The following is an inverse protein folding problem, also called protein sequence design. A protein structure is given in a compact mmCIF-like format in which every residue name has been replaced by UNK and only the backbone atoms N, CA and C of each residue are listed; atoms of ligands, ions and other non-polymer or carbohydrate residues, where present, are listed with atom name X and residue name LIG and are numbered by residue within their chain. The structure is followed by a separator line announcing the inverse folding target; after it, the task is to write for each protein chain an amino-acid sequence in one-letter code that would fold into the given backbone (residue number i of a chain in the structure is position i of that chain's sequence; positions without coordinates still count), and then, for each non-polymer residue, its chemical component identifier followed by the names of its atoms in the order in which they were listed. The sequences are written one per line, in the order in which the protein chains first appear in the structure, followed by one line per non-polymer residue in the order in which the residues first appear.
data_IF_974182633631
#
_entry.id   IF_974182633631
#
_cell.length_a   1.000
_cell.length_b   1.000
_cell.length_c   1.000
_cell.angle_alpha   90.00
_cell.angle_beta   90.00
_cell.angle_gamma   90.00
#
_symmetry.space_group_name_H-M   'P 1'
#
loop_
_entity.id
_entity.type
_entity.pdbx_description
1 polymer ?
#
# COMPACT_ATOMS: atom_id res chain seq x y z
N UNK A 1 -61.01 9.22 -10.36
CA UNK A 1 -60.72 7.93 -9.85
C UNK A 1 -58.78 8.04 -10.62
N UNK A 2 -58.66 8.67 -11.90
CA UNK A 2 -57.48 9.21 -12.57
C UNK A 2 -56.80 10.06 -11.78
N UNK A 3 -57.18 11.69 -11.23
CA UNK A 3 -57.05 12.37 -10.80
C UNK A 3 -56.12 11.83 -9.78
N UNK A 4 -56.87 10.88 -8.75
CA UNK A 4 -56.27 10.83 -7.30
C UNK A 4 -55.15 9.99 -7.41
N UNK A 5 -54.79 8.98 -8.72
CA UNK A 5 -53.50 8.51 -8.88
C UNK A 5 -52.03 9.27 -9.73
N UNK A 6 -52.77 10.26 -10.09
CA UNK A 6 -52.05 11.08 -10.53
C UNK A 6 -51.05 12.21 -9.75
N UNK A 7 -52.31 12.53 -8.36
CA UNK A 7 -51.30 13.08 -7.19
C UNK A 7 -50.91 12.16 -6.65
N UNK A 8 -50.73 10.65 -5.91
CA UNK A 8 -50.19 10.36 -5.73
C UNK A 8 -48.83 9.58 -6.16
N UNK A 9 -48.75 9.64 -7.61
CA UNK A 9 -47.22 9.38 -8.11
C UNK A 9 -46.47 10.83 -7.84
N UNK A 10 -46.96 11.66 -8.22
CA UNK A 10 -46.31 13.05 -7.74
C UNK A 10 -45.72 13.29 -6.51
N UNK A 11 -46.46 12.65 -5.40
CA UNK A 11 -46.00 12.78 -4.14
C UNK A 11 -44.97 11.56 -3.83
N UNK A 12 -44.80 10.13 -4.70
CA UNK A 12 -43.99 9.44 -4.68
C UNK A 12 -42.87 9.94 -5.03
N UNK A 13 -42.73 10.30 -6.47
CA UNK A 13 -41.41 11.46 -6.91
C UNK A 13 -40.83 12.86 -6.02
N UNK A 14 -41.74 13.48 -5.34
CA UNK A 14 -41.14 14.44 -4.60
C UNK A 14 -40.52 13.53 -3.18
N UNK A 15 -41.12 12.82 -2.82
CA UNK A 15 -40.18 12.05 -1.34
C UNK A 15 -39.30 11.33 -2.17
N UNK A 16 -39.06 10.83 -3.16
CA UNK A 16 -37.82 10.06 -3.65
C UNK A 16 -36.93 11.27 -4.01
N UNK A 17 -36.86 12.36 -4.44
CA UNK A 17 -35.90 12.97 -4.39
C UNK A 17 -35.50 14.01 -3.39
N UNK A 18 -36.49 14.40 -2.49
CA UNK A 18 -36.14 14.59 -1.09
C UNK A 18 -35.68 13.77 -0.55
N UNK A 19 -35.57 12.28 -0.43
CA UNK A 19 -34.86 11.09 0.30
C UNK A 19 -33.23 11.29 -0.52
N UNK A 20 -33.35 11.47 -2.00
CA UNK A 20 -31.94 11.80 -2.31
C UNK A 20 -31.33 12.38 -2.48
N UNK A 21 -31.55 13.77 -2.21
CA UNK A 21 -30.97 15.01 -1.85
C UNK A 21 -30.74 14.35 -0.26
N UNK A 22 -31.76 14.39 0.32
CA UNK A 22 -31.18 14.07 2.19
C UNK A 22 -29.80 13.20 2.27
N UNK A 23 -29.95 12.39 1.62
CA UNK A 23 -28.88 10.77 1.31
C UNK A 23 -27.48 12.23 1.02
N UNK A 24 -27.36 12.52 -0.23
CA UNK A 24 -26.26 13.34 -0.76
C UNK A 24 -25.76 14.28 0.31
N UNK A 25 -26.32 14.75 1.14
CA UNK A 25 -26.14 16.15 1.97
C UNK A 25 -25.62 14.92 3.34
N UNK A 26 -26.34 14.02 3.73
CA UNK A 26 -25.90 12.83 4.64
C UNK A 26 -24.31 12.69 4.08
N UNK A 27 -24.14 11.97 2.85
CA UNK A 27 -22.61 11.36 2.51
C UNK A 27 -21.79 12.66 2.57
N UNK A 28 -22.23 13.84 2.11
CA UNK A 28 -21.10 14.81 2.16
C UNK A 28 -21.01 15.80 3.81
N UNK A 29 -21.72 14.94 4.73
CA UNK A 29 -21.40 15.90 6.02
C UNK A 29 -20.48 14.67 6.67
N UNK A 30 -21.02 13.04 6.39
CA UNK A 30 -19.98 12.04 7.11
C UNK A 30 -18.66 12.41 5.94
N UNK A 31 -18.37 12.59 4.90
CA UNK A 31 -17.45 12.79 4.10
C UNK A 31 -16.50 13.56 4.77
N UNK A 32 -17.14 15.31 5.00
CA UNK A 32 -16.08 15.82 5.75
C UNK A 32 -16.09 15.82 6.95
N UNK A 33 -16.83 15.28 7.86
CA UNK A 33 -16.47 14.79 9.26
C UNK A 33 -15.40 13.96 9.37
N UNK A 34 -15.23 12.78 8.30
CA UNK A 34 -14.34 11.98 7.90
C UNK A 34 -12.78 13.08 7.61
N UNK A 35 -12.81 13.69 7.11
CA UNK A 35 -11.74 14.53 6.86
C UNK A 35 -11.16 15.74 7.98
N UNK A 36 -12.06 16.09 8.88
CA UNK A 36 -11.45 16.33 9.72
C UNK A 36 -10.95 15.47 11.01
N UNK A 37 -11.63 14.21 11.19
CA UNK A 37 -11.11 12.96 11.86
C UNK A 37 -10.12 12.08 11.25
N UNK A 38 -9.50 12.34 10.41
CA UNK A 38 -8.12 11.59 9.47
C UNK A 38 -6.99 11.25 10.31
N UNK A 39 -6.98 10.02 10.95
CA UNK A 39 -5.34 9.39 11.91
C UNK A 39 -4.81 10.14 10.68
N UNK A 40 -3.48 10.76 11.51
CA UNK A 40 -2.48 10.97 11.19
C UNK A 40 -1.63 9.46 11.12
N UNK A 41 -0.63 9.51 9.88
CA UNK A 41 0.22 8.15 10.16
C UNK A 41 1.02 7.75 11.55
N UNK A 42 0.37 6.93 12.46
CA UNK A 42 0.90 6.79 13.46
C UNK A 42 2.79 6.82 13.12
N UNK A 43 3.08 6.96 14.59
CA UNK A 43 4.99 7.38 14.75
C UNK A 43 5.36 6.17 14.45
N UNK A 44 4.57 5.06 14.44
CA UNK A 44 4.99 3.59 14.47
C UNK A 44 5.34 3.21 13.49
N UNK A 45 4.75 3.92 11.99
CA UNK A 45 4.81 3.59 10.81
C UNK A 45 5.48 4.37 9.84
N UNK A 46 6.30 3.67 9.13
CA UNK A 46 6.38 1.89 8.81
C UNK A 46 7.45 1.33 10.19
N UNK A 47 6.74 -0.19 9.82
CA UNK A 47 7.97 -0.65 10.85
C UNK A 47 9.01 -0.70 10.25
N UNK A 48 9.79 -0.78 11.30
CA UNK A 48 11.45 -1.15 10.91
C UNK A 48 11.90 -1.84 11.40
N UNK A 49 11.44 -2.86 12.47
CA UNK A 49 12.13 -3.53 13.10
C UNK A 49 10.73 -4.88 12.96
N UNK A 50 11.11 -6.52 13.65
CA UNK A 50 10.05 -7.68 13.89
C UNK A 50 9.41 -6.84 15.14
N UNK A 51 9.83 -6.70 16.10
CA UNK A 51 9.59 -5.85 17.03
C UNK A 51 8.55 -5.52 17.16
N UNK A 52 8.64 -4.24 16.80
CA UNK A 52 7.86 -3.00 16.56
C UNK A 52 6.13 -3.60 15.83
N UNK A 53 6.42 -4.53 14.58
CA UNK A 53 5.45 -5.20 14.34
C UNK A 53 4.50 -6.14 14.96
N UNK A 54 5.00 -7.26 16.46
CA UNK A 54 4.76 -7.79 17.30
C UNK A 54 4.42 -7.00 18.32
N UNK A 55 5.07 -6.09 18.71
CA UNK A 55 4.83 -5.31 20.26
C UNK A 55 3.46 -4.75 20.01
N UNK A 56 3.18 -3.58 18.84
CA UNK A 56 2.78 -2.34 18.26
C UNK A 56 1.74 -1.79 19.41
N UNK A 57 2.53 -0.55 19.97
CA UNK A 57 2.66 0.19 20.80
C UNK A 57 1.50 0.74 21.21
N UNK A 58 0.78 1.58 20.23
CA UNK A 58 -0.66 1.79 20.26
C UNK A 58 -1.61 1.13 19.36
N UNK A 59 -2.25 -0.09 19.29
CA UNK A 59 -2.85 -0.82 19.20
C UNK A 59 -4.38 -0.45 18.72
N UNK A 60 -4.39 0.56 19.35
CA UNK A 60 -6.24 1.43 19.29
C UNK A 60 -5.91 2.17 18.04
N UNK A 61 -4.86 2.80 18.20
CA UNK A 61 -4.73 4.09 17.06
C UNK A 61 -4.27 3.29 15.87
N UNK A 62 -3.38 1.99 15.66
CA UNK A 62 -3.21 1.26 14.91
C UNK A 62 -4.32 0.96 14.14
N UNK A 63 -5.53 -0.29 14.61
CA UNK A 63 -7.15 -0.06 14.39
C UNK A 63 -7.65 0.73 13.82
N UNK A 64 -7.62 2.31 14.53
CA UNK A 64 -8.58 3.25 13.77
C UNK A 64 -7.75 4.18 12.48
N UNK A 65 -6.24 3.87 12.12
CA UNK A 65 -5.89 4.27 11.21
C UNK A 65 -6.25 3.08 10.21
N UNK A 66 -5.93 2.19 10.16
CA UNK A 66 -6.16 0.81 9.15
C UNK A 66 -7.30 0.72 9.06
N UNK A 67 -8.99 1.02 9.74
CA UNK A 67 -10.52 1.60 9.50
C UNK A 67 -10.27 2.49 8.65
N UNK A 68 -9.70 3.42 8.69
CA UNK A 68 -9.76 4.82 7.80
C UNK A 68 -9.53 4.47 6.77
N UNK A 69 -7.81 3.57 6.38
CA UNK A 69 -7.31 3.06 5.12
C UNK A 69 -7.50 1.86 4.57
N UNK A 70 -8.78 1.36 5.31
CA UNK A 70 -9.27 0.58 4.64
C UNK A 70 -9.98 0.62 3.23
N UNK A 71 -10.52 -0.02 2.29
CA UNK A 71 -11.28 -0.38 1.09
C UNK A 71 -12.16 -1.25 1.32
N UNK A 72 -13.10 -1.06 0.30
CA UNK A 72 -14.61 -2.06 0.51
C UNK A 72 -14.06 -3.28 -0.19
N UNK A 73 -13.06 -3.53 -1.00
CA UNK A 73 -12.57 -4.93 -0.99
C UNK A 73 -11.57 -5.66 -0.38
N UNK A 74 -11.23 -6.66 0.60
CA UNK A 74 -10.32 -7.02 0.68
C UNK A 74 -9.12 -7.49 0.52
N UNK A 75 -8.99 -7.69 -0.93
CA UNK A 75 -7.64 -7.16 -1.40
C UNK A 75 -7.11 -6.08 -1.72
N UNK A 76 -7.90 -4.89 -1.78
CA UNK A 76 -7.29 -3.72 -1.49
C UNK A 76 -7.16 -3.24 -0.27
N UNK A 77 -7.72 -3.47 0.61
CA UNK A 77 -7.18 -3.68 2.27
C UNK A 77 -5.79 -3.90 2.70
N UNK A 78 -5.89 -5.63 2.04
CA UNK A 78 -4.52 -6.56 2.51
C UNK A 78 -3.35 -5.66 2.00
N UNK A 79 -3.91 -4.98 0.64
CA UNK A 79 -2.67 -4.34 -0.37
C UNK A 79 -2.21 -3.36 0.16
N UNK A 80 -3.44 -2.64 0.69
CA UNK A 80 -2.84 -1.05 1.19
C UNK A 80 -2.18 -1.35 2.59
N UNK A 81 -2.75 -2.06 3.57
CA UNK A 81 -2.76 -2.57 4.80
C UNK A 81 -1.11 -3.15 4.64
N UNK A 82 -0.55 -3.71 4.00
CA UNK A 82 0.97 -4.04 4.00
C UNK A 82 1.83 -2.98 3.36
N UNK A 83 1.33 -2.02 2.25
CA UNK A 83 2.12 -0.80 1.64
C UNK A 83 1.99 0.20 2.99
N UNK A 84 1.28 -0.04 3.89
CA UNK A 84 1.37 1.56 4.94
C UNK A 84 2.44 0.24 6.00
N UNK A 85 2.59 -0.13 6.19
CA UNK A 85 3.15 -1.02 7.21
C UNK A 85 4.41 -1.36 6.86
N UNK A 86 4.79 -1.93 5.93
CA UNK A 86 6.05 -1.74 5.13
C UNK A 86 7.19 -0.97 4.68
N UNK A 87 6.56 0.44 4.08
CA UNK A 87 6.62 1.11 2.99
C UNK A 87 8.03 0.40 2.08
N UNK A 88 8.72 1.44 1.20
CA UNK A 88 10.02 0.81 0.85
C UNK A 88 10.93 0.09 1.58
N UNK A 89 10.25 -0.46 2.75
CA UNK A 89 11.48 -0.82 3.82
C UNK A 89 11.43 -2.46 3.15
N UNK A 90 12.59 -2.06 2.04
CA UNK A 90 12.92 -3.88 1.72
C UNK A 90 13.19 -4.70 1.56
N UNK A 91 13.74 -4.07 3.39
CA UNK A 91 14.87 -5.67 4.20
C UNK A 91 13.71 -6.26 4.64
N UNK A 92 12.75 -5.60 5.78
CA UNK A 92 11.98 -6.20 6.15
C UNK A 92 10.45 -6.93 5.69
N UNK A 93 10.14 -6.71 4.49
CA UNK A 93 9.60 -7.21 3.64
C UNK A 93 10.39 -8.63 3.18
N UNK A 94 11.45 -8.60 2.68
CA UNK A 94 12.40 -10.10 2.07
C UNK A 94 12.43 -10.66 3.12
N UNK A 95 12.24 -10.46 4.93
CA UNK A 95 12.42 -11.75 5.66
C UNK A 95 11.22 -12.19 6.23
N UNK A 96 10.22 -11.40 6.08
CA UNK A 96 8.77 -11.46 6.62
C UNK A 96 8.13 -12.57 5.96
N UNK A 97 7.89 -13.75 6.11
CA UNK A 97 6.91 -14.90 6.12
C UNK A 97 5.34 -14.73 6.43
N UNK A 98 4.56 -15.62 5.84
CA UNK A 98 2.88 -15.49 6.02
C UNK A 98 2.96 -16.23 7.60
N UNK A 99 3.46 -17.53 7.68
CA UNK A 99 3.00 -18.14 9.01
C UNK A 99 4.47 -18.19 9.94
N UNK A 100 5.62 -17.55 9.43
CA UNK A 100 7.13 -17.37 10.11
C UNK A 100 7.69 -18.82 10.17
N UNK A 101 8.94 -18.72 10.54
CA UNK A 101 9.66 -19.92 10.86
C UNK A 101 10.54 -19.98 11.95
N UNK A 102 11.08 -20.49 12.20
CA UNK A 102 12.57 -20.58 13.33
C UNK A 102 13.56 -19.24 13.50
N UNK A 103 14.11 -18.68 11.89
CA UNK A 103 14.22 -17.56 11.65
C UNK A 103 13.80 -16.78 10.70
N UNK A 104 12.35 -16.47 10.49
CA UNK A 104 12.07 -15.53 9.79
C UNK A 104 10.78 -15.22 10.58
N UNK A 105 10.24 -13.77 10.50
CA UNK A 105 8.59 -13.52 11.42
C UNK A 105 7.63 -13.96 10.77
N UNK A 106 6.54 -14.55 11.35
CA UNK A 106 5.38 -14.62 10.83
C UNK A 106 4.26 -13.51 10.73
N UNK A 107 3.81 -13.07 9.43
CA UNK A 107 2.88 -12.11 9.92
C UNK A 107 1.23 -12.63 10.07
N UNK A 108 1.00 -14.11 9.80
CA UNK A 108 -0.44 -14.29 10.02
C UNK A 108 -0.67 -13.92 11.65
N UNK A 109 -0.12 -14.30 12.93
CA UNK A 109 -0.19 -14.14 14.07
C UNK A 109 0.63 -12.74 14.75
N UNK A 110 0.63 -11.98 14.00
CA UNK A 110 0.98 -10.94 14.51
C UNK A 110 0.09 -9.83 15.50
N UNK A 111 0.54 -9.18 16.08
CA UNK A 111 -0.80 -7.89 16.45
C UNK A 111 -0.94 -7.11 15.34
N UNK A 112 -0.13 -6.60 14.34
CA UNK A 112 -0.12 -5.81 12.95
C UNK A 112 -1.37 -6.81 12.57
N UNK A 113 -1.22 -8.02 12.62
CA UNK A 113 -2.61 -9.16 11.72
C UNK A 113 -3.58 -8.75 12.41
N UNK A 114 -3.56 -8.92 13.81
CA UNK A 114 -4.86 -8.87 14.37
C UNK A 114 -5.91 -7.42 14.53
N UNK A 115 -4.77 -5.98 14.36
CA UNK A 115 -5.74 -4.91 13.84
C UNK A 115 -5.62 -5.07 12.52
N UNK A 116 -5.38 -5.51 11.82
CA UNK A 116 -5.88 -6.02 10.11
C UNK A 116 -7.07 -6.31 9.99
N UNK A 117 -7.69 -7.38 10.96
CA UNK A 117 -8.62 -7.98 10.54
C UNK A 117 -9.70 -7.54 11.64
N UNK A 118 -9.66 -6.88 12.53
CA UNK A 118 -10.65 -6.15 13.27
C UNK A 118 -10.74 -4.80 12.37
N UNK A 119 -9.50 -4.08 11.42
CA UNK A 119 -10.06 -2.75 10.24
C UNK A 119 -10.68 -3.39 9.46
N UNK A 120 -10.25 -4.90 8.65
CA UNK A 120 -11.39 -5.20 7.19
C UNK A 120 -12.77 -5.63 8.04
N UNK A 121 -13.22 -6.42 9.41
CA UNK A 121 -14.29 -7.19 9.19
C UNK A 121 -15.33 -5.74 9.64
N UNK A 122 -14.73 -4.62 10.20
CA UNK A 122 -15.63 -2.98 10.10
C UNK A 122 -16.22 -2.44 8.87
N UNK A 123 -15.10 -3.07 7.99
CA UNK A 123 -15.12 -1.86 7.14
C UNK A 123 -15.71 -2.75 5.40
N UNK A 124 -15.53 -4.22 5.27
CA UNK A 124 -15.49 -5.00 3.94
C UNK A 124 -17.04 -5.71 4.29
N UNK A 125 -17.96 -5.57 3.10
CA UNK A 125 -19.36 -6.26 3.35
C UNK A 125 -19.69 -7.20 2.36
N UNK A 126 -19.86 -8.33 2.36
CA UNK A 126 -20.25 -9.06 3.45
C UNK A 126 -18.90 -9.46 4.41
N UNK A 127 -19.19 -9.64 5.82
CA UNK A 127 -18.13 -9.84 6.44
C UNK A 127 -17.62 -10.81 5.93
N UNK A 128 -15.97 -10.82 5.61
CA UNK A 128 -15.18 -12.07 5.23
C UNK A 128 -14.76 -13.38 5.84
N UNK A 129 -14.67 -14.17 6.06
CA UNK A 129 -14.30 -15.58 6.28
C UNK A 129 -12.71 -15.80 6.23
N UNK A 130 -12.13 -15.79 7.91
CA UNK A 130 -10.52 -15.52 7.70
C UNK A 130 -10.25 -16.53 6.89
N UNK A 131 -10.43 -17.70 5.84
CA UNK A 131 -9.78 -18.62 4.54
C UNK A 131 -9.47 -16.90 3.71
N UNK A 132 -10.37 -16.12 3.61
CA UNK A 132 -10.25 -14.86 2.50
C UNK A 132 -9.48 -14.40 2.59
N UNK A 133 -9.56 -13.39 4.18
CA UNK A 133 -8.19 -12.71 4.25
C UNK A 133 -7.57 -13.15 4.25
N UNK A 134 -6.54 -14.69 4.82
CA UNK A 134 -5.43 -15.34 5.17
C UNK A 134 -4.57 -15.10 3.57
N UNK A 135 -5.78 -15.46 2.20
CA UNK A 135 -5.73 -15.69 0.69
C UNK A 135 -5.52 -14.07 0.07
N UNK A 136 -5.83 -13.48 0.46
CA UNK A 136 -6.05 -11.76 0.33
C UNK A 136 -4.36 -11.06 0.71
N UNK A 137 -4.06 -11.65 2.21
CA UNK A 137 -3.08 -10.99 2.59
C UNK A 137 -1.80 -11.90 1.76
N UNK A 138 -2.16 -13.28 1.65
CA UNK A 138 -0.57 -14.16 1.41
C UNK A 138 -0.41 -13.25 -0.32
N UNK A 139 -1.99 -13.14 -1.31
CA UNK A 139 -1.03 -12.88 -2.72
C UNK A 139 -0.74 -11.24 -2.30
N UNK A 140 -1.56 -10.61 -1.41
CA UNK A 140 -0.62 -8.83 -1.45
C UNK A 140 0.67 -9.21 -1.04
N UNK A 141 1.37 -10.18 0.18
CA UNK A 141 2.34 -10.35 0.27
C UNK A 141 3.45 -10.59 -0.85
N UNK A 142 3.12 -11.72 -1.11
CA UNK A 142 3.47 -12.10 -2.90
C UNK A 142 4.22 -11.53 -3.68
N UNK A 143 2.78 -10.44 -4.07
CA UNK A 143 3.14 -9.41 -5.07
C UNK A 143 4.29 -8.24 -4.64
N UNK A 144 3.76 -7.91 -3.26
CA UNK A 144 5.12 -6.67 -2.59
C UNK A 144 6.33 -7.57 -2.65
N UNK A 145 7.04 -8.27 -2.40
CA UNK A 145 7.56 -9.10 -2.43
C UNK A 145 8.52 -8.86 -3.84
N UNK A 146 7.61 -9.86 -4.82
CA UNK A 146 8.06 -9.53 -6.06
C UNK A 146 8.20 -8.01 -6.52
N UNK A 147 7.45 -7.27 -6.31
CA UNK A 147 7.82 -5.98 -6.34
C UNK A 147 9.08 -5.57 -6.13
N UNK A 148 9.51 -6.18 -4.49
CA UNK A 148 11.20 -5.59 -4.08
C UNK A 148 11.92 -6.23 -5.34
N UNK A 149 11.80 -7.61 -4.91
CA UNK A 149 12.56 -7.98 -6.10
C UNK A 149 13.16 -7.64 -7.33
N UNK A 150 11.77 -7.29 -8.26
CA UNK A 150 11.92 -6.26 -9.60
C UNK A 150 12.79 -5.36 -9.11
N UNK A 151 12.31 -4.46 -8.66
CA UNK A 151 12.80 -3.04 -8.21
C UNK A 151 14.56 -3.38 -8.22
N UNK A 152 15.18 -4.42 -7.11
CA UNK A 152 16.28 -4.57 -6.63
C UNK A 152 17.60 -5.01 -8.24
N UNK A 153 16.69 -5.65 -9.02
CA UNK A 153 16.96 -6.44 -10.39
C UNK A 153 17.54 -5.08 -11.00
N UNK A 154 16.43 -4.21 -11.15
CA UNK A 154 16.42 -2.91 -11.82
C UNK A 154 17.43 -2.28 -11.76
N UNK A 155 17.96 -1.86 -10.12
CA UNK A 155 18.73 -0.65 -9.96
C UNK A 155 20.22 -1.58 -9.84
N UNK A 156 20.34 -2.98 -9.76
CA UNK A 156 21.28 -3.67 -10.22
C UNK A 156 22.04 -3.40 -11.67
N UNK A 157 20.68 -3.63 -12.81
CA UNK A 157 21.52 -3.11 -14.17
C UNK A 157 21.82 -2.08 -14.45
N UNK A 158 20.76 -0.67 -13.42
CA UNK A 158 21.10 0.41 -13.88
C UNK A 158 22.61 0.90 -13.42
N UNK A 159 23.19 0.23 -12.44
CA UNK A 159 24.90 0.27 -11.68
C UNK A 159 25.86 -0.54 -12.81
N UNK A 160 25.25 -1.73 -13.68
CA UNK A 160 26.40 -2.28 -14.53
C UNK A 160 26.04 -0.92 -16.14
N UNK A 161 25.28 -0.83 -16.51
CA UNK A 161 24.96 0.61 -17.54
C UNK A 161 25.63 1.84 -17.30
N UNK A 162 25.87 2.25 -15.75
CA UNK A 162 26.34 3.08 -15.15
C UNK A 162 28.14 3.01 -15.50
N UNK A 163 28.44 1.90 -14.71
CA UNK A 163 29.85 1.38 -14.87
C UNK A 163 30.30 1.16 -16.31
N UNK A 164 29.46 0.51 -17.03
CA UNK A 164 30.11 0.33 -18.69
C UNK A 164 30.25 1.64 -19.27
N UNK A 165 29.39 2.92 -18.90
CA UNK A 165 29.48 4.05 -19.58
C UNK A 165 30.79 4.56 -19.16
N UNK A 166 31.36 4.89 -17.56
CA UNK A 166 32.31 5.34 -17.28
C UNK A 166 33.83 4.61 -17.49
N UNK A 167 33.26 3.13 -17.83
CA UNK A 167 35.05 2.25 -18.73
C UNK A 167 34.88 2.67 -19.71
N UNK A 168 33.69 2.93 -20.21
CA UNK A 168 34.05 3.53 -22.03
C UNK A 168 34.57 4.96 -22.13
N UNK A 169 34.05 5.73 -21.09
CA UNK A 169 34.55 6.85 -20.77
C UNK A 169 36.05 7.17 -20.66
N UNK A 170 36.58 6.43 -19.41
CA UNK A 170 37.81 5.74 -19.20
C UNK A 170 38.98 5.24 -20.14
N UNK A 171 38.48 4.90 -20.66
CA UNK A 171 39.06 3.90 -22.02
C UNK A 171 39.51 5.03 -23.31
N UNK A 172 38.09 5.75 -23.43
CA UNK A 172 38.28 6.65 -24.36
C UNK A 172 39.77 7.90 -24.09
N UNK A 173 39.83 8.11 -22.60
CA UNK A 173 40.17 9.22 -22.58
C UNK A 173 41.79 8.85 -22.46
N UNK A 174 41.67 7.16 -22.53
CA UNK A 174 43.26 6.43 -22.34
C UNK A 174 43.89 6.29 -23.91
N UNK A 175 42.79 6.57 -24.23
CA UNK A 175 43.40 6.15 -25.82
C UNK A 175 43.56 7.99 -26.74
N UNK A 176 42.65 8.87 -26.16
CA UNK A 176 43.12 9.99 -26.50
C UNK A 176 44.32 10.82 -26.08
N UNK A 177 44.70 9.83 -24.94
CA UNK A 177 46.57 10.67 -24.35
C UNK A 177 47.22 9.35 -25.11
N UNK A 178 47.01 8.52 -25.80
CA UNK A 178 48.24 7.65 -26.05
C UNK A 178 48.75 8.09 -27.93
N UNK A 179 47.61 8.90 -28.33
CA UNK A 179 47.50 9.62 -29.56
C UNK A 179 48.30 10.78 -29.30
N UNK A 180 48.42 11.73 -28.66
CA UNK A 180 48.81 13.27 -28.27
C UNK A 180 50.18 13.09 -27.76
N UNK A 181 50.70 11.76 -27.58
CA UNK A 181 52.13 11.25 -27.23
C UNK A 181 52.93 10.84 -28.46
N UNK A 182 52.22 10.23 -29.22
CA UNK A 182 53.01 9.97 -30.77
C UNK A 182 52.93 10.92 -31.75
N UNK A 183 52.83 12.08 -31.66
CA UNK A 183 52.78 13.53 -32.19
C UNK A 183 53.99 13.97 -32.20
N UNK A 184 55.20 13.89 -31.02
CA UNK A 184 56.02 14.39 -30.99
C UNK A 184 57.12 13.04 -32.12
N UNK A 185 57.12 12.70 -32.53
CA UNK A 185 58.04 12.27 -33.28
C UNK A 185 58.28 13.03 -35.08
N UNK A 186 59.01 13.84 -35.61
CA UNK A 186 59.16 14.00 -36.82
C UNK A 186 59.62 15.30 -36.83
N UNK A 187 61.01 15.49 -37.21
CA UNK A 187 62.06 16.70 -37.99
C UNK A 187 61.93 17.89 -37.03
#
# INVERSE_FOLDING_TARGET
MESSQKDLKEKIEELISNQETTNESLHKSIKNREKELLPTIPEFLPFRTREEMESVVDFNDLVRYLKYKADSFINNCAKRFLEVAFDKNDQLIDIITWVGSKVKPGLKNSKFMEACIIAIRSNVFPEPNEKQIDFAFQKALKAMKERVRKSNINLNKKKIDDNDKENKCNNANSMMMRCCTMSRCRR
#
